data_IF_684210858559
#
_entry.id   IF_684210858559
#
_cell.length_a   1.000
_cell.length_b   1.000
_cell.length_c   1.000
_cell.angle_alpha   90.00
_cell.angle_beta   90.00
_cell.angle_gamma   90.00
#
_symmetry.space_group_name_H-M   'P 1'
#
loop_
_entity.id
_entity.type
_entity.pdbx_description
1 polymer ?
#
# COMPACT_ATOMS: atom_id res chain seq x y z
N UNK A 1 20.89 -1.13 24.71
CA UNK A 1 19.39 -0.82 23.65
C UNK A 1 18.53 -1.66 24.13
N UNK A 2 17.49 -1.65 24.70
CA UNK A 2 16.74 -2.81 24.85
C UNK A 2 15.50 -2.69 23.06
N UNK A 3 16.14 -4.10 22.98
CA UNK A 3 14.74 -4.27 21.53
C UNK A 3 13.68 -4.20 21.15
N UNK A 4 13.02 -4.64 22.52
CA UNK A 4 11.42 -5.07 22.79
C UNK A 4 10.48 -3.95 22.70
N UNK A 5 11.14 -3.04 23.44
CA UNK A 5 10.16 -1.83 23.60
C UNK A 5 9.72 -0.72 22.90
N UNK A 6 9.71 -1.30 21.46
CA UNK A 6 9.40 -0.74 20.54
C UNK A 6 8.63 -1.42 19.67
N UNK A 7 7.99 -2.90 19.85
CA UNK A 7 7.59 -3.43 19.23
C UNK A 7 6.43 -3.61 19.47
N UNK A 8 6.06 -3.80 21.42
CA UNK A 8 4.68 -3.38 21.78
C UNK A 8 4.20 -2.49 21.42
N UNK A 9 4.40 -0.96 21.59
CA UNK A 9 4.28 0.41 21.55
C UNK A 9 3.54 -0.05 19.90
N UNK A 10 3.95 -0.20 19.29
CA UNK A 10 3.91 -0.02 17.44
C UNK A 10 2.78 -1.34 17.51
N UNK A 11 2.95 -1.90 18.05
CA UNK A 11 1.75 -3.04 18.04
C UNK A 11 0.42 -2.56 18.40
N UNK A 12 0.56 -1.99 19.54
CA UNK A 12 -0.36 -1.21 20.19
C UNK A 12 -1.20 0.06 19.70
N UNK A 13 -0.33 0.90 18.99
CA UNK A 13 -0.55 1.85 17.93
C UNK A 13 -1.62 0.90 16.65
N UNK A 14 -0.96 0.28 16.26
CA UNK A 14 -1.75 -0.53 14.90
C UNK A 14 -2.62 -1.00 15.23
N UNK A 15 -3.04 -1.64 16.72
CA UNK A 15 -4.26 -2.09 16.97
C UNK A 15 -5.48 -0.67 17.15
N UNK A 16 -5.13 -0.04 18.00
CA UNK A 16 -5.57 1.38 18.16
C UNK A 16 -5.78 1.82 16.41
N UNK A 17 -5.14 1.84 15.43
CA UNK A 17 -5.46 2.36 14.61
C UNK A 17 -6.55 1.66 13.42
N UNK A 18 -6.61 0.23 13.57
CA UNK A 18 -7.14 -0.77 12.80
C UNK A 18 -8.76 -0.84 13.26
N UNK A 19 -8.95 -0.67 14.96
CA UNK A 19 -9.96 -0.68 15.25
C UNK A 19 -10.79 0.72 16.24
N UNK A 20 -10.35 1.68 15.89
CA UNK A 20 -10.43 3.10 16.18
C UNK A 20 -10.39 3.74 15.45
N UNK A 21 -10.99 4.35 14.06
CA UNK A 21 -10.61 4.65 13.11
C UNK A 21 -10.71 6.63 13.63
N UNK A 22 -11.53 6.83 14.28
CA UNK A 22 -11.25 8.45 14.87
C UNK A 22 -10.44 8.62 16.00
N UNK A 23 -9.25 7.69 16.13
CA UNK A 23 -7.97 7.93 17.09
C UNK A 23 -6.90 7.67 15.72
N UNK A 24 -7.00 7.36 14.52
CA UNK A 24 -6.06 7.35 13.34
C UNK A 24 -5.78 8.74 13.22
N UNK A 25 -7.01 9.34 13.20
CA UNK A 25 -6.76 10.82 12.64
C UNK A 25 -5.64 11.76 13.68
N UNK A 26 -5.65 11.61 14.84
CA UNK A 26 -4.80 12.19 15.70
C UNK A 26 -3.52 11.35 15.93
N UNK A 27 -3.08 10.27 15.34
CA UNK A 27 -2.31 9.50 15.12
C UNK A 27 -1.60 9.35 13.76
N UNK A 28 -2.07 10.72 13.15
CA UNK A 28 -1.03 11.02 11.68
C UNK A 28 0.04 11.03 11.42
N UNK A 29 1.01 10.16 12.30
CA UNK A 29 2.01 9.49 12.02
C UNK A 29 2.13 8.40 10.89
N UNK A 30 2.69 8.16 9.70
CA UNK A 30 2.73 7.13 8.96
C UNK A 30 3.59 6.51 9.61
N UNK A 31 3.13 5.27 10.46
CA UNK A 31 3.75 3.89 11.58
C UNK A 31 4.66 3.21 10.11
N UNK A 32 4.10 3.55 8.83
CA UNK A 32 4.81 3.19 7.93
C UNK A 32 5.68 3.90 7.32
N UNK A 33 6.02 5.20 7.15
CA UNK A 33 6.58 6.60 6.63
C UNK A 33 8.20 5.52 5.99
N UNK A 34 8.86 5.14 7.01
CA UNK A 34 10.01 4.88 7.09
C UNK A 34 10.24 3.69 6.14
N UNK A 35 9.49 2.59 6.03
CA UNK A 35 9.53 1.55 5.17
C UNK A 35 8.72 1.84 3.47
N UNK A 36 7.44 2.75 3.67
CA UNK A 36 7.09 2.76 2.66
C UNK A 36 7.87 2.90 1.55
N UNK A 37 9.05 3.54 1.32
CA UNK A 37 9.75 3.40 -0.05
C UNK A 37 9.97 2.06 -0.72
N UNK A 38 10.88 1.53 0.11
CA UNK A 38 11.03 0.04 0.08
C UNK A 38 10.06 -0.87 -0.63
N UNK A 39 8.39 -0.99 -0.12
CA UNK A 39 7.52 -1.72 -0.33
C UNK A 39 6.84 -1.16 -1.31
N UNK A 40 7.05 0.00 -2.04
CA UNK A 40 6.15 1.05 -2.80
C UNK A 40 7.37 0.38 -4.35
N UNK A 41 8.61 0.13 -3.65
CA UNK A 41 9.07 -0.25 -5.19
C UNK A 41 9.32 -1.53 -5.34
N UNK A 42 9.17 -2.60 -4.39
CA UNK A 42 9.09 -3.88 -4.55
C UNK A 42 7.75 -3.96 -5.15
N UNK A 43 6.34 -3.63 -4.29
CA UNK A 43 5.18 -3.79 -5.13
C UNK A 43 5.13 -3.00 -6.43
N UNK A 44 5.73 -1.77 -7.26
CA UNK A 44 6.02 -1.17 -8.47
C UNK A 44 6.73 -2.04 -9.26
N UNK A 45 7.80 -2.49 -8.97
CA UNK A 45 8.59 -3.79 -9.52
C UNK A 45 7.82 -5.06 -10.33
N UNK A 46 7.30 -5.86 -9.15
CA UNK A 46 6.48 -7.11 -9.10
C UNK A 46 5.10 -6.74 -10.16
N UNK A 47 4.52 -5.23 -10.10
CA UNK A 47 3.20 -4.60 -11.34
C UNK A 47 3.80 -4.56 -12.33
N UNK A 48 4.86 -4.10 -12.57
CA UNK A 48 5.88 -3.80 -13.97
C UNK A 48 5.86 -5.42 -14.53
N UNK A 49 6.40 -6.30 -13.87
CA UNK A 49 6.68 -7.49 -14.08
C UNK A 49 5.58 -8.35 -14.82
N UNK A 50 4.64 -7.83 -13.80
CA UNK A 50 3.02 -8.66 -14.69
C UNK A 50 2.56 -7.91 -15.66
N UNK A 51 2.83 -6.66 -15.34
CA UNK A 51 2.43 -6.04 -17.23
C UNK A 51 2.53 -6.20 -18.37
N UNK A 52 4.21 -6.69 -18.02
CA UNK A 52 5.08 -7.36 -19.38
C UNK A 52 4.19 -8.44 -19.81
N UNK A 53 4.13 -9.29 -19.01
CA UNK A 53 3.82 -10.80 -18.50
C UNK A 53 2.85 -10.82 -19.80
N UNK A 54 1.86 -10.02 -19.89
CA UNK A 54 0.59 -10.23 -20.56
C UNK A 54 -0.12 -11.55 -19.80
N UNK A 55 -0.07 -12.44 -18.83
CA UNK A 55 -0.49 -13.39 -18.45
C UNK A 55 -1.82 -13.19 -17.57
N UNK A 56 -2.84 -12.97 -17.91
CA UNK A 56 -4.29 -13.07 -16.60
C UNK A 56 -4.16 -14.16 -15.77
N UNK A 57 -3.95 -13.75 -14.80
CA UNK A 57 -4.37 -15.26 -13.58
C UNK A 57 -5.55 -15.36 -13.11
N UNK A 58 -6.37 -13.82 -12.71
CA UNK A 58 -7.79 -13.89 -12.08
C UNK A 58 -7.23 -13.29 -10.77
N UNK A 59 -6.04 -12.95 -10.37
CA UNK A 59 -5.85 -12.58 -8.77
C UNK A 59 -6.08 -10.87 -8.75
N UNK A 60 -5.89 -10.69 -7.76
CA UNK A 60 -5.67 -9.04 -7.09
C UNK A 60 -4.58 -8.25 -8.13
N UNK A 61 -4.01 -8.21 -8.14
CA UNK A 61 -2.95 -8.06 -9.13
C UNK A 61 -3.64 -7.38 -10.32
N UNK A 62 -4.16 -8.91 -11.24
CA UNK A 62 -5.04 -8.16 -12.81
C UNK A 62 -5.72 -7.51 -12.45
N UNK A 63 -6.74 -7.35 -11.22
CA UNK A 63 -7.87 -6.44 -10.92
C UNK A 63 -7.30 -4.86 -10.80
N UNK A 64 -6.03 -4.50 -10.07
CA UNK A 64 -5.25 -3.67 -9.59
C UNK A 64 -4.68 -3.01 -10.95
N UNK A 65 -4.23 -3.69 -11.96
CA UNK A 65 -3.58 -3.23 -13.12
C UNK A 65 -4.91 -2.92 -14.10
N UNK A 66 -5.93 -3.66 -14.17
CA UNK A 66 -7.73 -3.31 -14.98
C UNK A 66 -7.72 -1.57 -14.42
N UNK A 67 -7.76 -1.48 -13.02
CA UNK A 67 -8.11 -0.25 -12.44
C UNK A 67 -7.13 0.79 -13.07
N UNK A 68 -5.90 0.61 -12.83
CA UNK A 68 -4.68 1.33 -13.58
C UNK A 68 -5.30 1.79 -15.10
N UNK A 69 -5.86 0.68 -15.52
CA UNK A 69 -5.76 0.94 -17.25
C UNK A 69 -6.84 2.09 -17.36
N UNK A 70 -7.51 1.42 -16.84
CA UNK A 70 -9.29 2.08 -16.59
C UNK A 70 -8.74 4.16 -16.11
N UNK A 71 -8.12 4.48 -15.39
CA UNK A 71 -7.82 5.44 -14.80
C UNK A 71 -7.00 6.30 -16.04
N UNK A 72 -5.99 5.67 -16.57
CA UNK A 72 -5.28 6.02 -17.38
C UNK A 72 -6.09 6.43 -19.08
N UNK A 73 -6.78 5.79 -19.15
CA UNK A 73 -7.92 5.66 -20.11
C UNK A 73 -8.87 6.55 -20.22
N UNK A 74 -9.58 6.85 -18.99
CA UNK A 74 -10.22 7.96 -18.37
C UNK A 74 -10.07 9.38 -18.22
N UNK A 75 -8.37 9.50 -17.82
CA UNK A 75 -7.59 10.72 -17.54
C UNK A 75 -7.26 11.19 -19.03
N UNK A 76 -7.21 10.55 -19.88
CA UNK A 76 -6.98 11.18 -21.26
C UNK A 76 -8.03 11.84 -22.18
N UNK A 77 -9.27 11.21 -21.31
CA UNK A 77 -10.89 11.79 -22.47
C UNK A 77 -11.26 13.11 -21.71
N UNK A 78 -10.57 14.02 -20.67
CA UNK A 78 -11.03 15.25 -20.24
C UNK A 78 -9.50 16.27 -20.64
N UNK A 79 -8.72 16.54 -22.02
CA UNK A 79 -8.89 18.01 -22.03
C UNK A 79 -7.58 17.49 -23.53
#
# INVERSE_FOLDING_TARGET
RSPFRRDFFSSFILFCVVFFPKISDFINRPLLAEHTPYYRNVFWKSMKAKEESKIERGDIMDNLLKLKNEQKENGNSEF
#
